data_IF_752261432609
#
_entry.id   IF_752261432609
#
_cell.length_a   1.000
_cell.length_b   1.000
_cell.length_c   1.000
_cell.angle_alpha   90.00
_cell.angle_beta   90.00
_cell.angle_gamma   90.00
#
_symmetry.space_group_name_H-M   'P 1'
#
loop_
_entity.id
_entity.type
_entity.pdbx_description
1 polymer ?
#
# COMPACT_ATOMS: atom_id res chain seq x y z
N UNK A 1 2.31 -23.47 22.74
CA UNK A 1 1.47 -22.35 23.19
C UNK A 1 2.37 -21.34 22.57
N UNK A 2 3.62 -21.61 22.38
CA UNK A 2 4.47 -20.29 22.28
C UNK A 2 4.46 -20.05 20.47
N UNK A 3 4.21 -21.30 20.09
CA UNK A 3 4.25 -21.25 18.30
C UNK A 3 2.59 -20.69 18.01
N UNK A 4 1.75 -20.56 18.98
CA UNK A 4 0.65 -20.32 18.48
C UNK A 4 0.44 -18.58 18.92
N UNK A 5 1.39 -17.96 19.60
CA UNK A 5 1.89 -16.80 19.84
C UNK A 5 2.03 -16.26 19.29
N UNK A 6 3.11 -17.02 18.56
CA UNK A 6 4.08 -16.45 17.52
C UNK A 6 3.42 -16.18 15.99
N UNK A 7 2.68 -16.97 15.79
CA UNK A 7 1.40 -17.38 14.61
C UNK A 7 0.35 -15.81 15.03
N UNK A 8 -0.36 -15.51 16.07
CA UNK A 8 -0.96 -14.66 15.89
C UNK A 8 0.22 -13.47 15.55
N UNK A 9 0.99 -13.26 15.79
CA UNK A 9 1.94 -11.91 16.40
C UNK A 9 2.19 -11.82 14.90
N UNK A 10 2.59 -12.90 13.85
CA UNK A 10 3.07 -12.63 12.82
C UNK A 10 1.63 -12.18 11.64
N UNK A 11 0.36 -12.47 12.07
CA UNK A 11 -0.89 -12.12 11.50
C UNK A 11 -1.14 -11.15 11.99
N UNK A 12 -0.71 -10.41 13.54
CA UNK A 12 -0.76 -9.06 13.39
C UNK A 12 0.15 -8.04 12.62
N UNK A 13 1.11 -8.64 12.27
CA UNK A 13 2.38 -7.69 12.09
C UNK A 13 1.74 -7.81 10.05
N UNK A 14 1.52 -8.71 9.77
CA UNK A 14 0.46 -8.41 8.36
C UNK A 14 -0.55 -7.46 8.06
N UNK A 15 -0.80 -7.10 8.96
CA UNK A 15 -1.69 -6.09 8.91
C UNK A 15 -1.62 -4.73 8.42
N UNK A 16 -0.29 -4.66 8.66
CA UNK A 16 0.34 -3.26 7.75
C UNK A 16 -0.24 -3.04 6.43
N UNK A 17 -0.58 -4.08 5.60
CA UNK A 17 -0.62 -4.37 4.23
C UNK A 17 -2.47 -3.63 4.16
N UNK A 18 -2.83 -3.64 4.97
CA UNK A 18 -4.21 -3.34 4.99
C UNK A 18 -4.51 -1.43 5.06
N UNK A 19 -3.73 -1.25 5.48
CA UNK A 19 -3.73 0.54 5.47
C UNK A 19 -2.87 0.56 3.96
N UNK A 20 -1.83 0.44 3.78
CA UNK A 20 -1.13 0.46 2.61
C UNK A 20 -2.63 0.11 1.48
N UNK A 21 -3.12 -1.24 1.41
CA UNK A 21 -3.96 -1.50 -0.05
C UNK A 21 -5.13 -0.58 0.56
N UNK A 22 -5.54 0.12 1.37
CA UNK A 22 -6.78 1.07 1.26
C UNK A 22 -6.34 2.77 0.41
N UNK A 23 -5.57 3.13 1.36
CA UNK A 23 -4.65 4.27 0.97
C UNK A 23 -4.27 3.92 -0.65
N UNK A 24 -3.62 2.91 -0.97
CA UNK A 24 -3.01 2.88 -2.39
C UNK A 24 -4.43 2.88 -3.43
N UNK A 25 -5.28 2.14 -2.93
CA UNK A 25 -6.31 2.21 -3.71
C UNK A 25 -7.30 3.48 -3.67
N UNK A 26 -7.10 3.97 -2.63
CA UNK A 26 -7.73 5.33 -2.45
C UNK A 26 -6.65 6.44 -3.50
N UNK A 27 -6.06 6.49 -3.48
CA UNK A 27 -5.10 7.00 -4.44
C UNK A 27 -4.76 6.81 -5.68
N UNK A 28 -5.14 5.39 -5.90
CA UNK A 28 -5.62 4.99 -7.31
C UNK A 28 -6.91 5.39 -8.08
N UNK A 29 -7.79 5.41 -7.71
CA UNK A 29 -9.22 5.81 -7.84
C UNK A 29 -9.05 7.48 -7.86
N UNK A 30 -8.37 8.34 -7.01
CA UNK A 30 -8.10 9.58 -6.90
C UNK A 30 -7.56 10.28 -8.35
N UNK A 31 -6.35 9.36 -8.93
CA UNK A 31 -5.46 9.56 -9.76
C UNK A 31 -6.29 9.24 -11.11
N UNK A 32 -7.05 8.29 -11.39
CA UNK A 32 -7.96 7.88 -12.19
C UNK A 32 -9.13 9.13 -12.91
N UNK A 33 -9.46 9.74 -11.33
CA UNK A 33 -10.08 10.82 -11.76
C UNK A 33 -9.60 12.20 -12.33
N UNK A 34 -8.39 12.48 -11.85
CA UNK A 34 -7.44 13.22 -12.41
C UNK A 34 -7.37 13.51 -13.51
N UNK A 35 -7.19 12.34 -13.94
CA UNK A 35 -6.55 12.01 -15.66
C UNK A 35 -7.70 11.83 -16.50
N UNK A 36 -9.08 11.51 -15.99
CA UNK A 36 -10.18 11.82 -16.70
C UNK A 36 -10.64 13.40 -17.10
N UNK A 37 -10.18 14.00 -15.86
CA UNK A 37 -10.34 15.13 -16.19
C UNK A 37 -9.11 16.09 -16.59
N UNK A 38 -8.13 15.92 -17.19
CA UNK A 38 -6.99 16.54 -17.30
C UNK A 38 -5.73 15.18 -17.96
N UNK A 39 -6.17 15.08 -19.47
CA UNK A 39 -5.90 13.78 -20.07
C UNK A 39 -3.96 14.23 -19.88
N UNK A 40 -4.11 15.63 -20.31
CA UNK A 40 -2.20 15.95 -20.49
C UNK A 40 -1.67 15.99 -19.30
N UNK A 41 -2.39 15.35 -18.02
CA UNK A 41 -1.46 15.88 -16.97
C UNK A 41 -1.06 13.70 -16.77
N UNK A 42 -1.20 13.20 -17.39
CA UNK A 42 -1.14 11.84 -17.01
C UNK A 42 -0.26 11.31 -16.83
N UNK A 43 1.21 12.07 -17.28
CA UNK A 43 2.42 11.54 -17.11
C UNK A 43 3.16 11.67 -16.13
N UNK A 44 2.37 13.09 -15.22
CA UNK A 44 2.89 13.55 -14.08
C UNK A 44 2.06 12.59 -12.63
N UNK A 45 0.67 12.50 -13.18
CA UNK A 45 -0.28 12.01 -11.71
C UNK A 45 0.45 10.37 -11.99
N UNK A 46 0.47 9.79 -13.34
CA UNK A 46 0.98 8.90 -13.00
C UNK A 46 2.80 8.16 -12.48
N UNK A 47 3.42 9.22 -12.29
CA UNK A 47 4.78 9.13 -11.76
C UNK A 47 4.58 9.66 -10.37
N UNK A 48 3.65 10.25 -9.88
CA UNK A 48 3.47 10.71 -8.96
C UNK A 48 2.95 9.50 -7.74
N UNK A 49 2.06 8.78 -8.58
CA UNK A 49 1.08 7.90 -8.09
C UNK A 49 1.93 6.84 -7.79
N UNK A 50 2.77 6.04 -9.08
CA UNK A 50 3.42 5.17 -8.67
C UNK A 50 5.03 5.51 -7.60
N UNK A 51 5.37 6.42 -7.39
CA UNK A 51 6.26 7.01 -7.09
C UNK A 51 5.07 6.70 -4.97
N UNK A 52 4.60 7.18 -4.64
CA UNK A 52 3.78 7.54 -3.87
C UNK A 52 3.25 5.92 -3.07
N UNK A 53 2.73 5.24 -4.53
CA UNK A 53 2.52 3.95 -3.82
C UNK A 53 3.69 3.14 -3.60
N UNK A 54 4.75 3.17 -4.12
CA UNK A 54 5.57 2.38 -4.08
C UNK A 54 6.16 2.01 -2.30
N UNK A 55 6.26 4.01 -2.28
CA UNK A 55 6.41 4.40 -0.94
C UNK A 55 5.81 3.51 0.75
N UNK A 56 4.45 3.38 -0.14
CA UNK A 56 3.33 3.18 1.05
C UNK A 56 3.27 1.82 1.23
N UNK A 57 3.81 0.67 -0.21
CA UNK A 57 3.76 -0.71 0.06
C UNK A 57 4.99 -1.22 0.88
N UNK A 58 5.76 -0.67 0.91
CA UNK A 58 6.99 -0.90 1.69
C UNK A 58 6.94 -0.75 3.40
N UNK A 59 5.71 0.06 3.82
CA UNK A 59 5.68 -0.13 4.89
C UNK A 59 4.72 -1.89 5.34
N UNK A 60 3.90 -1.95 4.19
CA UNK A 60 3.22 -3.66 4.41
C UNK A 60 4.71 -4.62 4.25
N UNK A 61 5.35 -4.20 3.41
CA UNK A 61 7.01 -5.37 3.28
C UNK A 61 7.22 -5.33 4.80
N UNK A 62 7.60 -4.10 5.03
CA UNK A 62 8.42 -4.39 6.52
C UNK A 62 7.23 -5.10 7.46
N UNK A 63 5.86 -4.90 7.79
CA UNK A 63 4.90 -6.20 8.41
C UNK A 63 5.30 -7.39 8.26
N UNK A 64 5.55 -7.54 6.74
CA UNK A 64 5.69 -8.75 5.60
C UNK A 64 6.83 -9.67 6.72
N UNK A 65 7.67 -8.81 6.77
CA UNK A 65 8.95 -9.34 6.77
C UNK A 65 9.47 -9.58 8.65
N UNK A 66 8.53 -9.05 9.55
CA UNK A 66 8.37 -9.08 10.62
C UNK A 66 8.12 -10.11 10.86
N UNK A 67 6.77 -10.60 10.08
CA UNK A 67 6.00 -11.63 10.30
C UNK A 67 6.75 -13.01 10.01
N UNK A 68 7.70 -12.96 8.79
CA UNK A 68 8.34 -13.95 8.87
C UNK A 68 8.95 -14.61 10.13
#
# INVERSE_FOLDING_TARGET
MIGTIIAIGAGVAVFTGIGAGIGIGIATGKAADAIARQPEAESKISKTLILGCALAEATAIYGFIIAL
#
